data_IF_272471611445
#
_entry.id   IF_272471611445
#
_cell.length_a   1.000
_cell.length_b   1.000
_cell.length_c   1.000
_cell.angle_alpha   90.00
_cell.angle_beta   90.00
_cell.angle_gamma   90.00
#
_symmetry.space_group_name_H-M   'P 1'
#
loop_
_entity.id
_entity.type
_entity.pdbx_description
1 polymer ?
#
# COMPACT_ATOMS: atom_id res chain seq x y z
N UNK A 1 -22.66 -3.72 7.05
CA UNK A 1 -21.97 -4.29 7.18
C UNK A 1 -21.08 -3.28 5.80
N UNK A 2 -19.72 -3.11 5.74
CA UNK A 2 -19.56 -2.44 5.06
C UNK A 2 -18.34 -3.19 3.99
N UNK A 3 -18.35 -2.57 2.29
CA UNK A 3 -17.88 -3.25 1.36
C UNK A 3 -16.24 -3.87 1.94
N UNK A 4 -15.66 -4.88 1.08
CA UNK A 4 -14.60 -5.22 1.23
C UNK A 4 -13.92 -4.63 1.40
N UNK A 5 -13.38 -3.21 0.61
CA UNK A 5 -12.06 -2.46 0.41
C UNK A 5 -12.29 -1.00 1.80
N UNK A 6 -13.47 -0.94 2.40
CA UNK A 6 -13.35 -0.67 3.68
C UNK A 6 -13.32 -1.46 5.14
N UNK A 7 -13.52 -2.82 5.14
CA UNK A 7 -12.47 -3.86 5.92
C UNK A 7 -11.09 -3.33 5.46
N UNK A 8 -10.44 -3.43 4.65
CA UNK A 8 -9.52 -3.45 3.83
C UNK A 8 -8.56 -1.93 4.86
N UNK A 9 -8.98 -1.20 4.41
CA UNK A 9 -8.69 0.40 4.93
C UNK A 9 -8.48 0.30 6.33
N UNK A 10 -9.56 -0.26 7.22
CA UNK A 10 -9.63 0.08 8.96
C UNK A 10 -8.25 -1.20 9.01
N UNK A 11 -8.55 -2.23 8.59
CA UNK A 11 -7.16 -3.14 8.87
C UNK A 11 -5.90 -2.22 8.15
N UNK A 12 -5.19 -1.84 7.46
CA UNK A 12 -4.40 -1.03 7.16
C UNK A 12 -4.04 0.49 8.07
N UNK A 13 -4.89 0.90 8.60
CA UNK A 13 -5.20 2.04 9.94
C UNK A 13 -4.54 1.60 10.97
N UNK A 14 -4.97 0.19 11.26
CA UNK A 14 -4.86 -0.15 12.57
C UNK A 14 -3.38 -0.75 12.52
N UNK A 15 -3.05 -1.28 11.28
CA UNK A 15 -1.31 -1.43 10.71
C UNK A 15 -0.81 -0.75 11.37
N UNK A 16 -0.76 0.31 10.54
CA UNK A 16 0.03 2.11 10.91
C UNK A 16 0.12 2.77 12.35
N UNK A 17 -0.58 2.38 13.13
CA UNK A 17 -1.13 2.74 14.43
C UNK A 17 -0.25 1.51 15.28
N UNK A 18 -0.05 0.54 14.98
CA UNK A 18 0.76 -0.65 16.23
C UNK A 18 1.81 -0.86 15.54
N UNK A 19 2.05 -1.55 14.16
CA UNK A 19 3.15 -1.62 14.00
C UNK A 19 3.92 -0.82 13.28
N UNK A 20 3.23 0.66 12.79
CA UNK A 20 4.67 1.77 11.97
C UNK A 20 4.41 2.73 13.13
N UNK A 21 3.45 2.80 14.35
CA UNK A 21 3.56 3.68 15.28
C UNK A 21 3.02 5.17 14.53
N UNK A 22 2.60 5.41 13.49
CA UNK A 22 1.93 6.52 12.60
C UNK A 22 0.68 6.47 12.75
N UNK A 23 0.02 7.86 12.92
CA UNK A 23 -1.31 8.36 12.93
C UNK A 23 -1.54 8.46 11.36
N UNK A 24 -2.42 7.21 10.85
CA UNK A 24 -3.08 7.28 9.61
C UNK A 24 -3.96 8.77 8.90
N UNK A 25 -3.06 9.27 8.26
CA UNK A 25 -4.16 9.93 7.20
C UNK A 25 -5.21 9.42 6.68
N UNK A 26 -6.47 9.33 7.34
CA UNK A 26 -7.54 8.24 6.79
C UNK A 26 -7.49 8.45 5.10
N UNK A 27 -7.76 10.28 4.75
CA UNK A 27 -8.21 10.33 3.27
C UNK A 27 -7.24 9.87 2.48
N UNK A 28 -5.94 10.15 2.80
CA UNK A 28 -4.10 9.83 2.09
C UNK A 28 -4.68 7.87 1.92
N UNK A 29 -5.17 7.55 2.98
CA UNK A 29 -4.96 5.98 2.98
C UNK A 29 -6.30 5.60 2.08
N UNK A 30 -7.36 5.94 2.07
CA UNK A 30 -8.40 5.74 1.10
C UNK A 30 -8.24 5.78 0.13
N UNK A 31 -7.46 7.31 -0.66
CA UNK A 31 -7.02 7.31 -1.95
C UNK A 31 -5.99 6.30 -2.34
N UNK A 32 -5.17 6.02 -1.46
CA UNK A 32 -3.86 5.13 -2.19
C UNK A 32 -4.89 3.81 -2.33
N UNK A 33 -5.47 3.52 -1.24
CA UNK A 33 -6.42 2.40 -1.52
C UNK A 33 -7.14 1.98 -3.01
N UNK A 34 -8.07 3.60 -2.99
CA UNK A 34 -8.49 2.63 -4.32
C UNK A 34 -7.62 2.77 -5.48
N UNK A 35 -6.49 3.51 -5.61
CA UNK A 35 -5.50 3.84 -6.49
C UNK A 35 -5.05 2.46 -6.58
N UNK A 36 -5.08 1.32 -5.68
CA UNK A 36 -4.28 -0.14 -5.96
C UNK A 36 -5.20 -0.76 -6.79
N UNK A 37 -6.65 -0.39 -6.71
CA UNK A 37 -7.69 -1.21 -7.55
C UNK A 37 -7.73 -2.61 -7.19
N UNK A 38 -8.13 -3.79 -7.88
CA UNK A 38 -8.81 -5.19 -7.45
C UNK A 38 -7.11 -5.95 -6.72
N UNK A 39 -6.21 -5.52 -7.21
CA UNK A 39 -4.86 -5.82 -6.32
C UNK A 39 -4.85 -6.40 -4.89
N UNK A 40 -5.62 -5.74 -3.73
CA UNK A 40 -5.64 -5.43 -2.91
C UNK A 40 -6.79 -6.82 -2.04
N UNK A 41 -7.34 -7.28 -3.15
CA UNK A 41 -8.40 -8.25 -2.71
C UNK A 41 -7.56 -9.87 -3.15
N UNK A 42 -6.81 -10.39 -4.06
CA UNK A 42 -6.07 -11.12 -3.58
C UNK A 42 -4.85 -11.17 -3.16
N UNK A 43 -4.93 -12.22 -1.84
CA UNK A 43 -3.58 -12.18 -1.06
C UNK A 43 -2.65 -11.97 -1.51
N UNK A 44 -1.78 -12.74 -2.43
CA UNK A 44 -0.46 -12.93 -3.30
C UNK A 44 -0.94 -11.18 -3.92
N UNK A 45 -1.37 -10.67 -4.66
CA UNK A 45 -0.94 -9.27 -4.93
C UNK A 45 -1.18 -8.07 -4.17
N UNK A 46 -1.67 -8.26 -3.11
CA UNK A 46 -2.11 -7.54 -1.85
C UNK A 46 -0.75 -7.24 -0.87
N UNK A 47 0.14 -8.07 -1.31
CA UNK A 47 1.22 -8.02 0.03
C UNK A 47 2.74 -7.90 -1.17
N UNK A 48 4.24 -7.48 -0.41
CA UNK A 48 5.20 -7.10 -1.15
C UNK A 48 6.09 -7.87 0.00
N UNK A 49 7.26 -8.65 -0.59
CA UNK A 49 8.20 -9.26 0.01
C UNK A 49 8.83 -8.19 -0.16
N UNK A 50 9.18 -8.17 1.30
CA UNK A 50 10.59 -6.99 1.49
C UNK A 50 11.35 -7.43 1.96
N UNK A 51 11.33 -8.94 1.78
CA UNK A 51 13.31 -9.51 1.20
C UNK A 51 13.78 -9.88 0.23
N UNK A 52 12.41 -9.74 -0.69
CA UNK A 52 12.90 -10.07 -2.26
C UNK A 52 13.81 -8.84 -2.84
N UNK A 53 14.92 -8.73 -3.34
CA UNK A 53 15.70 -7.61 -3.97
C UNK A 53 15.10 -7.17 -5.34
N UNK A 54 14.34 -7.86 -6.30
CA UNK A 54 13.92 -8.47 -7.34
C UNK A 54 12.29 -7.40 -6.75
N UNK A 55 11.59 -7.65 -5.91
CA UNK A 55 10.28 -6.79 -5.90
C UNK A 55 10.60 -5.71 -5.23
N UNK A 56 11.51 -5.49 -4.63
CA UNK A 56 11.76 -4.07 -3.72
C UNK A 56 12.31 -2.96 -5.01
N UNK A 57 12.83 -3.26 -6.27
CA UNK A 57 13.55 -2.77 -6.92
C UNK A 57 11.85 -2.62 -8.25
N UNK A 58 11.17 -4.02 -8.22
CA UNK A 58 9.92 -2.84 -8.89
C UNK A 58 9.02 -2.08 -8.41
N UNK A 59 9.24 -2.14 -6.95
CA UNK A 59 8.13 -0.98 -6.23
C UNK A 59 8.92 0.53 -6.35
N UNK A 60 10.43 0.23 -6.03
CA UNK A 60 11.12 1.77 -6.72
C UNK A 60 10.85 1.94 -7.60
N UNK A 61 11.02 1.36 -8.62
CA UNK A 61 11.10 1.79 -10.30
C UNK A 61 9.58 2.09 -11.21
N UNK A 62 8.78 1.25 -10.47
CA UNK A 62 7.56 1.42 -11.03
C UNK A 62 6.49 2.38 -10.10
N UNK A 63 6.92 2.72 -8.48
CA UNK A 63 5.75 3.34 -7.80
C UNK A 63 6.28 4.91 -7.46
N UNK A 64 7.76 4.53 -7.13
CA UNK A 64 8.19 5.94 -6.68
C UNK A 64 8.86 6.75 -7.75
N UNK A 65 9.71 6.12 -8.77
CA UNK A 65 10.34 6.79 -9.99
C UNK A 65 8.84 7.12 -10.54
N UNK A 66 8.43 6.07 -11.57
CA UNK A 66 7.43 6.52 -12.51
C UNK A 66 6.27 7.24 -12.16
N UNK A 67 5.70 6.25 -10.65
CA UNK A 67 4.03 7.11 -10.54
C UNK A 67 4.40 9.15 -9.62
N UNK A 68 5.51 8.65 -8.96
CA UNK A 68 6.12 9.40 -8.00
C UNK A 68 6.25 10.37 -8.52
N UNK A 69 7.24 9.99 -8.98
CA UNK A 69 8.44 11.42 -10.20
C UNK A 69 9.58 11.88 -9.40
N UNK A 70 9.94 10.80 -8.28
CA UNK A 70 11.32 10.64 -7.43
C UNK A 70 12.62 10.34 -8.40
N UNK A 71 13.89 10.99 -8.55
CA UNK A 71 14.88 10.71 -8.88
C UNK A 71 15.48 9.53 -8.82
N UNK A 72 16.20 8.86 -9.44
CA UNK A 72 16.93 7.17 -9.12
C UNK A 72 18.00 8.10 -8.45
N UNK A 73 17.82 7.97 -6.81
CA UNK A 73 19.33 7.95 -6.01
C UNK A 73 20.06 6.76 -5.56
#
# INVERSE_FOLDING_TARGET
MGNKRDELIVKYAAHLKERFLVEPDMVLLKKVTIGLGPSIYNRDSANVSGTDENELATVKNNFLIKKLGLSEA
#
